data_IF_469920259288
#
_entry.id   IF_469920259288
#
_cell.length_a   1.000
_cell.length_b   1.000
_cell.length_c   1.000
_cell.angle_alpha   90.00
_cell.angle_beta   90.00
_cell.angle_gamma   90.00
#
_symmetry.space_group_name_H-M   'P 1'
#
loop_
_entity.id
_entity.type
_entity.pdbx_description
1 polymer ?
#
# COMPACT_ATOMS: atom_id res chain seq x y z
N UNK A 1 35.90 3.56 -15.22
CA UNK A 1 34.64 4.04 -16.27
C UNK A 1 33.14 2.26 -16.22
N UNK A 2 32.38 2.81 -14.94
CA UNK A 2 31.99 1.46 -15.29
C UNK A 2 30.70 2.48 -16.17
N UNK A 3 30.07 1.54 -17.17
CA UNK A 3 29.35 1.85 -18.10
C UNK A 3 28.04 1.94 -17.63
N UNK A 4 27.19 3.24 -18.08
CA UNK A 4 25.76 3.77 -17.50
C UNK A 4 25.08 2.98 -18.52
N UNK A 5 24.83 1.75 -18.29
CA UNK A 5 23.55 0.52 -18.02
C UNK A 5 22.81 0.48 -17.01
N UNK A 6 21.96 0.32 -17.35
CA UNK A 6 20.77 -0.70 -16.16
C UNK A 6 21.86 -1.82 -16.29
N UNK A 7 22.28 -2.34 -15.04
CA UNK A 7 22.36 -3.77 -15.11
C UNK A 7 21.46 -4.46 -14.89
N UNK A 8 21.01 -4.60 -16.39
CA UNK A 8 19.92 -5.68 -16.84
C UNK A 8 19.96 -6.80 -15.53
N UNK A 9 19.19 -7.44 -14.88
CA UNK A 9 19.31 -8.25 -13.91
C UNK A 9 19.23 -9.79 -14.50
N UNK A 10 20.79 -10.47 -14.21
CA UNK A 10 20.85 -11.49 -15.06
C UNK A 10 19.99 -12.61 -14.65
N UNK A 11 19.26 -13.13 -15.50
CA UNK A 11 18.28 -14.49 -14.74
C UNK A 11 16.82 -13.98 -14.48
N UNK A 12 16.18 -12.49 -14.87
CA UNK A 12 14.59 -12.39 -14.64
C UNK A 12 14.52 -12.15 -16.53
N UNK A 13 13.41 -12.68 -16.81
CA UNK A 13 12.59 -12.97 -18.00
C UNK A 13 11.93 -11.54 -18.38
N UNK A 14 12.13 -10.39 -18.67
CA UNK A 14 11.33 -9.34 -19.21
C UNK A 14 10.11 -9.75 -20.32
N UNK A 15 9.55 -9.42 -19.83
CA UNK A 15 8.16 -9.50 -21.26
C UNK A 15 8.73 -8.50 -21.96
N UNK A 16 9.34 -8.57 -22.99
CA UNK A 16 9.81 -8.21 -24.49
C UNK A 16 8.44 -7.68 -25.35
N UNK A 17 7.15 -8.13 -24.98
CA UNK A 17 5.87 -7.43 -25.08
C UNK A 17 5.20 -7.43 -24.39
N UNK A 18 4.45 -6.14 -24.25
CA UNK A 18 3.24 -6.00 -23.14
C UNK A 18 2.12 -6.64 -23.41
N UNK A 19 1.55 -6.97 -22.69
CA UNK A 19 0.46 -7.75 -22.85
C UNK A 19 -0.64 -6.54 -22.92
N UNK A 20 -1.73 -6.11 -24.22
CA UNK A 20 -2.50 -5.12 -23.93
C UNK A 20 -3.25 -5.42 -23.47
N UNK A 21 -4.41 -4.90 -22.60
CA UNK A 21 -5.63 -5.06 -22.14
C UNK A 21 -6.65 -3.97 -21.82
N UNK A 22 -8.04 -3.70 -22.44
CA UNK A 22 -8.58 -2.84 -22.52
C UNK A 22 -8.74 -1.64 -21.31
N UNK A 23 -8.62 -0.49 -21.17
CA UNK A 23 -8.43 0.20 -19.61
C UNK A 23 -9.28 -0.10 -18.97
N UNK A 24 -10.63 0.32 -19.83
CA UNK A 24 -12.06 0.16 -19.47
C UNK A 24 -12.49 -0.93 -18.79
N UNK A 25 -11.78 -1.96 -18.66
CA UNK A 25 -12.64 -3.44 -18.40
C UNK A 25 -11.22 -3.60 -17.20
N UNK A 26 -9.64 -2.89 -16.99
CA UNK A 26 -9.28 -2.74 -15.75
C UNK A 26 -9.89 -1.55 -14.70
N UNK A 27 -10.70 -0.43 -15.30
CA UNK A 27 -11.21 0.32 -14.35
C UNK A 27 -12.64 -0.03 -14.28
N UNK A 28 -13.05 -0.89 -15.02
CA UNK A 28 -14.39 -1.76 -14.33
C UNK A 28 -14.19 -2.40 -12.95
N UNK A 29 -13.34 -3.48 -13.44
CA UNK A 29 -12.70 -4.13 -12.29
C UNK A 29 -12.40 -3.18 -10.73
N UNK A 30 -11.44 -2.49 -11.36
CA UNK A 30 -10.86 -1.56 -9.90
C UNK A 30 -12.33 -1.20 -9.51
N UNK A 31 -12.98 -0.55 -9.92
CA UNK A 31 -14.36 0.57 -9.59
C UNK A 31 -15.29 -0.64 -8.91
N UNK A 32 -15.68 -1.94 -8.89
CA UNK A 32 -16.08 -2.68 -8.26
C UNK A 32 -15.47 -3.23 -7.20
N UNK A 33 -14.07 -4.05 -7.07
CA UNK A 33 -13.37 -3.98 -6.16
C UNK A 33 -13.30 -3.11 -5.04
N UNK A 34 -13.01 -1.75 -5.24
CA UNK A 34 -13.14 -0.48 -4.53
C UNK A 34 -14.97 -0.56 -3.89
N UNK A 35 -15.90 -0.37 -4.67
CA UNK A 35 -17.23 -0.64 -4.08
C UNK A 35 -17.17 -1.58 -3.00
N UNK A 36 -16.79 -2.90 -3.38
CA UNK A 36 -17.23 -3.97 -2.28
C UNK A 36 -16.29 -3.75 -1.42
N UNK A 37 -15.14 -3.75 -1.30
CA UNK A 37 -14.37 -3.07 -0.24
C UNK A 37 -14.62 -1.80 1.06
N UNK A 38 -15.57 -0.91 0.37
CA UNK A 38 -15.90 -0.32 0.92
C UNK A 38 -17.63 -0.21 1.45
N UNK A 39 -17.90 -0.68 1.24
CA UNK A 39 -19.24 -1.51 1.33
C UNK A 39 -18.67 -2.50 2.76
N UNK A 40 -17.88 -3.49 2.48
CA UNK A 40 -17.22 -4.03 3.51
C UNK A 40 -16.56 -3.35 4.93
N UNK A 41 -16.18 -2.55 4.37
CA UNK A 41 -15.50 -1.62 5.47
C UNK A 41 -16.22 -1.00 6.65
N UNK A 42 -17.71 -0.63 5.52
CA UNK A 42 -18.63 0.48 6.02
C UNK A 42 -19.31 -0.73 7.38
N UNK A 43 -19.60 -1.83 6.73
CA UNK A 43 -20.31 -2.72 7.57
C UNK A 43 -19.35 -3.15 8.69
N UNK A 44 -18.57 -3.70 8.59
CA UNK A 44 -17.24 -3.83 9.50
C UNK A 44 -16.66 -2.79 10.64
N UNK A 45 -17.27 -1.35 10.30
CA UNK A 45 -17.23 -0.33 11.28
C UNK A 45 -18.30 -0.38 12.70
N UNK A 46 -19.44 -1.11 12.18
CA UNK A 46 -20.61 -0.98 12.78
C UNK A 46 -20.10 -2.50 14.32
N UNK A 47 -19.66 -3.10 13.83
CA UNK A 47 -19.40 -4.45 14.78
C UNK A 47 -18.22 -3.91 16.12
N UNK A 48 -18.57 -4.97 16.83
CA UNK A 48 -17.88 -5.24 18.06
C UNK A 48 -16.14 -5.17 18.23
N UNK A 49 -15.34 -4.68 18.43
CA UNK A 49 -14.15 -5.51 18.29
C UNK A 49 -13.69 -6.77 18.37
N UNK A 50 -14.75 -7.34 19.11
CA UNK A 50 -14.40 -9.29 19.79
C UNK A 50 -14.54 -9.54 18.26
N UNK A 51 -15.96 -9.40 18.19
CA UNK A 51 -16.83 -9.67 16.59
C UNK A 51 -16.02 -9.73 15.35
N UNK A 52 -15.60 -8.41 14.69
CA UNK A 52 -14.91 -8.22 13.87
C UNK A 52 -13.38 -8.79 14.05
N UNK A 53 -13.05 -9.15 15.19
CA UNK A 53 -11.79 -9.98 15.63
C UNK A 53 -11.89 -10.82 14.96
N UNK A 54 -12.86 -11.67 15.48
CA UNK A 54 -13.21 -13.43 15.60
C UNK A 54 -13.46 -13.38 13.95
N UNK A 55 -14.26 -12.61 12.73
CA UNK A 55 -13.90 -12.68 11.53
C UNK A 55 -12.62 -13.01 10.80
N UNK A 56 -12.08 -11.94 11.34
CA UNK A 56 -10.76 -11.61 10.63
C UNK A 56 -9.28 -12.74 11.26
N UNK A 57 -9.70 -13.52 12.16
CA UNK A 57 -8.75 -14.66 12.74
C UNK A 57 -7.67 -13.83 13.82
N UNK A 58 -8.20 -12.55 14.34
CA UNK A 58 -7.17 -12.36 14.85
C UNK A 58 -7.80 -12.12 16.57
N UNK A 59 -7.17 -11.95 17.47
CA UNK A 59 -7.37 -11.39 18.95
C UNK A 59 -7.50 -10.15 19.06
N UNK A 60 -8.92 -10.57 19.63
CA UNK A 60 -9.76 -8.88 19.80
C UNK A 60 -8.58 -7.79 20.40
N UNK A 61 -8.00 -7.72 21.44
CA UNK A 61 -7.23 -6.69 21.82
C UNK A 61 -6.68 -5.85 21.05
N UNK A 62 -6.25 -6.61 19.45
CA UNK A 62 -5.50 -6.01 18.41
C UNK A 62 -6.51 -5.05 18.11
N UNK A 63 -7.74 -5.49 17.87
CA UNK A 63 -8.95 -3.86 17.53
C UNK A 63 -9.19 -3.53 18.33
N UNK A 64 -9.07 -3.51 19.81
CA UNK A 64 -9.75 -2.92 21.24
C UNK A 64 -8.83 -1.82 20.79
N UNK A 65 -6.99 -1.83 20.54
CA UNK A 65 -5.90 -1.24 20.99
C UNK A 65 -6.03 -0.18 19.23
N UNK A 66 -6.79 -0.17 18.84
CA UNK A 66 -6.63 0.35 17.26
C UNK A 66 -7.76 1.25 16.73
N UNK A 67 -7.51 2.41 16.33
CA UNK A 67 -8.74 3.27 15.30
C UNK A 67 -9.06 2.57 14.35
N UNK A 68 -9.38 1.23 13.86
CA UNK A 68 -10.26 0.57 13.10
C UNK A 68 -11.57 1.38 12.32
N UNK A 69 -12.14 1.45 13.42
CA UNK A 69 -13.68 2.68 12.65
C UNK A 69 -12.98 3.85 11.71
N UNK A 70 -12.01 4.60 12.86
CA UNK A 70 -11.19 5.77 12.09
C UNK A 70 -10.85 5.12 10.47
N UNK A 71 -9.54 4.55 10.71
CA UNK A 71 -9.12 3.79 9.64
C UNK A 71 -9.90 3.20 8.31
N UNK A 72 -10.79 2.87 8.29
CA UNK A 72 -11.90 1.84 7.45
C UNK A 72 -12.35 3.64 6.72
N UNK A 73 -12.57 4.53 7.60
CA UNK A 73 -13.52 5.74 7.05
C UNK A 73 -12.63 6.35 5.74
N UNK A 74 -11.14 6.16 6.33
CA UNK A 74 -10.24 7.31 5.59
C UNK A 74 -10.34 6.67 3.91
N UNK A 75 -9.97 7.63 3.00
CA UNK A 75 -10.17 7.58 1.45
C UNK A 75 -9.11 7.21 1.42
N UNK A 76 -7.64 6.34 2.01
CA UNK A 76 -6.75 6.13 1.66
C UNK A 76 -6.85 4.54 1.84
N UNK A 77 -7.85 4.67 2.48
CA UNK A 77 -8.04 2.40 3.00
C UNK A 77 -8.31 1.39 1.79
N UNK A 78 -8.77 2.39 0.98
CA UNK A 78 -9.08 1.40 -0.32
C UNK A 78 -8.09 1.91 -1.40
N UNK A 79 -7.09 2.77 -1.69
CA UNK A 79 -6.95 3.53 -2.16
C UNK A 79 -5.59 2.88 -3.20
N UNK A 80 -4.67 2.08 -2.89
CA UNK A 80 -4.26 1.27 -3.66
C UNK A 80 -3.80 -0.12 -3.60
N UNK A 81 -4.48 -1.26 -4.40
CA UNK A 81 -4.94 -3.05 -4.24
C UNK A 81 -3.76 -3.34 -5.49
N UNK A 82 -3.41 -4.36 -4.66
CA UNK A 82 -3.08 -5.19 -6.32
C UNK A 82 -3.68 -6.58 -6.20
N UNK A 83 -5.00 -6.57 -7.22
CA UNK A 83 -5.73 -7.77 -7.16
C UNK A 83 -4.69 -9.04 -8.42
N UNK A 84 -4.42 -9.93 -7.59
CA UNK A 84 -3.89 -11.01 -8.30
C UNK A 84 -5.62 -12.11 -8.60
N UNK A 85 -5.08 -12.38 -9.76
CA UNK A 85 -5.96 -12.98 -10.58
C UNK A 85 -5.00 -13.80 -12.21
N UNK A 86 -6.43 -14.65 -12.50
CA UNK A 86 -6.81 -15.34 -13.91
C UNK A 86 -7.99 -14.49 -15.01
N UNK A 87 -7.21 -14.54 -16.31
CA UNK A 87 -7.96 -14.19 -17.22
C UNK A 87 -8.77 -15.17 -17.87
N UNK A 88 -10.00 -15.47 -18.00
CA UNK A 88 -10.87 -16.22 -18.30
C UNK A 88 -11.66 -15.19 -20.12
N UNK A 89 -11.59 -15.92 -20.78
CA UNK A 89 -12.09 -15.55 -22.35
C UNK A 89 -13.31 -14.78 -21.99
N UNK A 90 -13.90 -14.92 -20.74
CA UNK A 90 -15.35 -13.83 -20.52
C UNK A 90 -15.08 -13.00 -19.15
N UNK A 91 -14.41 -13.60 -18.38
CA UNK A 91 -13.95 -13.37 -16.67
C UNK A 91 -12.59 -13.02 -16.11
N UNK A 92 -12.70 -12.37 -14.99
CA UNK A 92 -11.19 -12.06 -14.69
C UNK A 92 -11.51 -12.42 -13.18
N UNK A 93 -11.44 -13.29 -12.61
CA UNK A 93 -11.38 -14.21 -11.02
C UNK A 93 -9.76 -13.59 -10.37
N UNK A 94 -10.35 -13.07 -9.45
CA UNK A 94 -9.53 -12.42 -8.42
C UNK A 94 -9.28 -13.32 -7.39
N UNK A 95 -8.33 -14.07 -7.27
CA UNK A 95 -7.98 -15.19 -6.59
C UNK A 95 -7.01 -14.73 -5.11
N UNK A 96 -6.37 -13.54 -5.20
CA UNK A 96 -5.64 -12.60 -3.95
C UNK A 96 -5.92 -11.08 -3.99
N UNK A 97 -5.88 -10.43 -2.92
CA UNK A 97 -5.80 -9.06 -3.34
C UNK A 97 -4.56 -9.17 -2.32
N UNK A 98 -3.41 -8.10 -2.90
CA UNK A 98 -1.99 -7.39 -2.08
C UNK A 98 -2.15 -6.81 -1.64
N UNK A 99 -1.56 -6.36 -0.49
CA UNK A 99 -1.27 -4.38 -0.25
C UNK A 99 -0.01 -4.76 0.28
N UNK A 100 0.31 -3.49 0.72
CA UNK A 100 1.93 -3.55 1.24
C UNK A 100 3.11 -3.69 0.48
N UNK A 101 4.09 -4.36 0.80
CA UNK A 101 5.37 -4.99 0.02
C UNK A 101 5.12 -5.67 -1.56
N UNK A 102 4.11 -5.86 -2.34
CA UNK A 102 3.60 -5.62 -3.62
C UNK A 102 3.08 -4.13 -4.15
N UNK A 103 3.13 -3.20 -3.13
CA UNK A 103 2.49 -1.72 -4.15
C UNK A 103 3.59 -1.29 -4.26
N UNK A 104 4.72 -0.95 -3.12
CA UNK A 104 5.85 0.29 -3.67
C UNK A 104 6.69 -0.59 -4.62
N UNK A 105 7.34 -1.74 -4.65
CA UNK A 105 8.01 -2.51 -5.55
C UNK A 105 7.17 -3.29 -6.46
N UNK A 106 5.99 -3.43 -6.61
CA UNK A 106 5.85 -3.49 -7.79
C UNK A 106 5.44 -2.79 -9.06
N UNK A 107 4.80 -1.06 -8.51
CA UNK A 107 4.79 -0.02 -9.29
C UNK A 107 6.03 0.49 -9.77
N UNK A 108 6.83 0.57 -8.74
CA UNK A 108 8.63 0.74 -9.08
C UNK A 108 9.01 -0.06 -10.04
N UNK A 109 8.44 -1.50 -10.28
CA UNK A 109 8.87 -2.39 -11.46
C UNK A 109 8.12 -2.05 -12.24
N UNK A 110 6.67 -1.85 -12.45
CA UNK A 110 5.98 -1.17 -13.79
C UNK A 110 6.35 0.21 -14.37
N UNK A 111 7.20 1.29 -13.55
CA UNK A 111 7.58 2.10 -13.91
C UNK A 111 8.76 1.84 -14.42
N UNK A 112 9.77 0.94 -14.16
CA UNK A 112 10.67 0.49 -14.93
C UNK A 112 10.98 0.32 -15.76
N UNK A 113 9.83 -0.29 -16.28
CA UNK A 113 9.48 -1.20 -17.69
C UNK A 113 8.92 -0.39 -18.56
N UNK A 114 8.32 0.66 -17.99
CA UNK A 114 7.56 1.94 -19.16
C UNK A 114 8.49 3.10 -19.37
N UNK A 115 9.70 2.85 -18.20
CA UNK A 115 10.96 3.76 -18.96
C UNK A 115 11.64 2.99 -19.67
N UNK A 116 12.61 1.45 -19.84
CA UNK A 116 12.89 1.35 -20.49
C UNK A 116 12.02 0.76 -21.95
N UNK A 117 10.79 0.63 -22.25
CA UNK A 117 9.84 0.68 -23.47
C UNK A 117 10.19 2.24 -24.06
N UNK A 118 9.92 3.12 -23.14
CA UNK A 118 9.82 4.48 -24.05
C UNK A 118 11.29 5.39 -23.84
N UNK A 119 12.34 4.36 -23.54
CA UNK A 119 13.82 4.57 -24.44
C UNK A 119 13.93 3.95 -25.47
N UNK A 120 13.34 3.05 -26.32
CA UNK A 120 13.25 2.60 -27.64
C UNK A 120 12.42 3.59 -28.58
N UNK A 121 13.14 4.06 -29.53
CA UNK A 121 12.76 4.82 -30.18
C UNK A 121 12.09 4.14 -31.35
N UNK A 122 11.71 2.63 -31.41
CA UNK A 122 10.86 2.28 -32.39
C UNK A 122 9.28 1.61 -31.30
N UNK A 123 9.34 2.33 -30.50
CA UNK A 123 8.07 2.06 -29.44
C UNK A 123 7.66 3.29 -28.76
N UNK A 124 8.76 3.88 -28.44
CA UNK A 124 8.23 5.40 -27.94
C UNK A 124 7.40 6.48 -28.65
N UNK A 125 7.26 6.73 -29.44
CA UNK A 125 6.33 7.40 -30.24
C UNK A 125 4.70 7.44 -30.26
N UNK A 126 4.74 6.00 -29.65
CA UNK A 126 3.22 5.11 -30.36
C UNK A 126 2.43 4.37 -28.83
N UNK A 127 3.55 4.57 -28.11
CA UNK A 127 3.17 3.67 -26.78
C UNK A 127 2.68 4.71 -25.45
N UNK A 128 1.16 5.12 -25.03
CA UNK A 128 0.96 6.07 -23.50
C UNK A 128 0.94 4.78 -22.43
N UNK A 129 1.97 4.36 -21.85
CA UNK A 129 2.55 3.30 -20.80
C UNK A 129 1.62 4.31 -19.83
N UNK A 130 1.45 3.41 -18.74
CA UNK A 130 0.75 3.91 -17.26
C UNK A 130 2.18 3.92 -16.89
N UNK A 131 1.86 5.38 -15.95
CA UNK A 131 3.12 5.33 -14.75
C UNK A 131 2.33 5.24 -13.33
N UNK A 132 1.97 3.92 -12.93
CA UNK A 132 1.47 3.59 -11.62
C UNK A 132 2.02 4.11 -10.57
N UNK A 133 3.57 4.42 -10.36
CA UNK A 133 3.77 4.79 -9.37
C UNK A 133 3.85 6.28 -9.23
N UNK A 134 3.93 7.18 -10.25
CA UNK A 134 3.53 8.30 -10.42
C UNK A 134 2.79 9.09 -9.85
N UNK A 135 1.33 7.99 -10.28
CA UNK A 135 0.00 7.54 -9.72
C UNK A 135 -0.24 7.69 -8.02
N UNK A 136 0.98 6.80 -7.79
CA UNK A 136 0.71 6.35 -6.35
C UNK A 136 1.46 7.75 -5.62
N UNK A 137 2.04 8.32 -6.17
CA UNK A 137 2.96 9.43 -5.26
C UNK A 137 1.95 10.70 -5.76
N UNK A 138 1.27 10.87 -6.79
CA UNK A 138 0.09 11.97 -6.40
C UNK A 138 -0.99 11.89 -5.26
N UNK A 139 -1.51 10.51 -5.40
CA UNK A 139 -2.32 10.01 -4.30
C UNK A 139 -1.86 10.20 -3.11
N UNK A 140 -0.72 9.29 -2.58
CA UNK A 140 0.30 10.38 -1.34
C UNK A 140 0.01 11.91 -0.92
N UNK A 141 0.48 12.14 -2.10
CA UNK A 141 0.05 14.16 -1.87
C UNK A 141 -1.20 14.20 -1.22
N UNK A 142 -2.04 14.10 -2.04
CA UNK A 142 -3.56 14.10 -1.41
C UNK A 142 -3.92 13.99 -0.32
N UNK A 143 -3.67 12.95 0.28
CA UNK A 143 -3.24 12.77 2.16
C UNK A 143 -2.65 13.62 2.61
N UNK A 144 -1.64 14.52 2.00
CA UNK A 144 -1.09 15.56 3.13
C UNK A 144 -1.51 17.16 2.36
N UNK A 145 -1.75 17.76 3.59
CA UNK A 145 -2.33 18.86 3.20
C UNK A 145 -1.52 20.29 3.39
N UNK A 146 -0.26 19.79 3.41
CA UNK A 146 1.05 20.68 3.31
C UNK A 146 1.93 19.90 1.99
N UNK A 147 3.13 20.44 1.70
CA UNK A 147 3.65 20.16 0.65
C UNK A 147 4.79 19.08 1.34
N UNK A 148 5.01 17.90 0.89
CA UNK A 148 5.77 16.57 1.65
C UNK A 148 6.91 16.82 1.20
N UNK A 149 7.71 16.89 2.25
CA UNK A 149 9.26 17.24 2.46
C UNK A 149 10.12 15.75 2.88
N UNK A 150 9.43 15.12 3.74
CA UNK A 150 10.16 13.92 4.36
C UNK A 150 9.32 13.12 4.35
N UNK A 151 9.68 11.80 3.68
CA UNK A 151 8.23 9.86 3.69
C UNK A 151 9.05 9.47 4.67
N UNK A 152 8.64 8.87 5.57
CA UNK A 152 8.86 7.30 6.45
C UNK A 152 8.94 6.07 5.45
N UNK A 153 9.65 5.53 5.66
CA UNK A 153 9.33 4.10 4.21
C UNK A 153 9.82 2.98 5.76
N UNK A 154 8.54 2.79 6.27
CA UNK A 154 8.15 1.79 7.11
C UNK A 154 8.15 0.32 7.09
N UNK A 155 9.36 -0.14 7.58
CA UNK A 155 9.86 -1.79 7.26
C UNK A 155 9.81 -2.23 9.07
N UNK A 156 8.76 -2.64 9.41
CA UNK A 156 9.06 -3.44 10.78
C UNK A 156 9.71 -4.21 11.32
N UNK A 157 10.13 -3.85 12.29
CA UNK A 157 11.45 -4.40 12.82
C UNK A 157 11.34 -6.13 12.94
N UNK A 158 10.23 -6.76 12.51
CA UNK A 158 10.07 -8.22 12.91
C UNK A 158 10.53 -8.45 11.56
N UNK A 159 10.11 -7.68 10.40
CA UNK A 159 10.64 -8.41 9.05
C UNK A 159 11.61 -7.13 8.19
N UNK A 160 11.97 -6.34 9.55
CA UNK A 160 13.12 -5.75 8.48
C UNK A 160 14.68 -6.68 8.33
N UNK A 161 15.16 -7.91 8.70
CA UNK A 161 16.16 -8.62 8.59
C UNK A 161 15.11 -9.96 7.46
N UNK A 162 14.20 -10.16 7.37
CA UNK A 162 13.54 -10.86 6.37
C UNK A 162 13.71 -9.98 5.07
N UNK A 163 13.60 -8.51 4.85
CA UNK A 163 13.66 -7.86 3.67
C UNK A 163 14.95 -7.69 3.68
N UNK A 164 16.00 -7.60 4.53
CA UNK A 164 17.50 -7.36 4.37
C UNK A 164 17.99 -8.63 3.55
N UNK A 165 17.74 -10.16 3.78
CA UNK A 165 18.08 -11.00 3.55
C UNK A 165 17.54 -11.39 1.66
N UNK A 166 16.43 -10.65 1.66
CA UNK A 166 15.71 -10.42 0.28
C UNK A 166 16.90 -10.69 -0.81
N UNK A 167 16.31 -11.64 -2.19
CA UNK A 167 16.88 -11.44 -3.51
C UNK A 167 17.22 -10.15 -3.72
N UNK A 168 18.87 -10.08 -4.10
CA UNK A 168 19.13 -8.57 -4.59
C UNK A 168 18.18 -7.38 -5.81
N UNK A 169 17.77 -8.58 -6.26
CA UNK A 169 15.97 -7.64 -6.94
C UNK A 169 15.64 -6.61 -6.08
N UNK A 170 14.84 -7.47 -4.78
CA UNK A 170 14.17 -6.71 -4.16
C UNK A 170 14.55 -5.35 -3.71
N UNK A 171 15.72 -5.10 -2.97
CA UNK A 171 16.79 -4.21 -2.68
C UNK A 171 16.55 -3.45 -3.75
N UNK A 172 16.95 -3.99 -4.66
CA UNK A 172 17.25 -2.87 -6.07
C UNK A 172 15.27 -1.87 -6.40
N UNK A 173 14.92 -3.02 -6.30
CA UNK A 173 13.54 -2.04 -6.43
C UNK A 173 12.85 -1.34 -5.37
N UNK A 174 13.26 -1.17 -4.00
CA UNK A 174 13.23 -0.69 -2.92
C UNK A 174 14.34 0.46 -3.35
N UNK A 175 15.16 0.57 -3.48
CA UNK A 175 16.48 1.82 -4.00
C UNK A 175 15.36 2.32 -5.28
N UNK A 176 14.75 1.88 -6.02
CA UNK A 176 14.73 2.19 -7.23
C UNK A 176 13.41 3.32 -6.80
N UNK A 177 12.32 2.61 -5.91
CA UNK A 177 11.06 3.18 -5.16
C UNK A 177 11.71 4.67 -4.76
N UNK A 178 12.70 4.39 -3.89
CA UNK A 178 13.61 5.82 -3.33
C UNK A 178 13.72 7.10 -4.51
N UNK A 179 14.15 6.80 -5.43
CA UNK A 179 14.76 7.71 -6.31
C UNK A 179 13.60 8.18 -6.85
N UNK A 180 12.17 7.57 -7.33
CA UNK A 180 11.41 8.12 -7.98
C UNK A 180 10.88 9.33 -6.91
N UNK A 181 10.36 9.12 -5.73
CA UNK A 181 9.93 9.70 -4.33
C UNK A 181 11.04 10.81 -4.24
N UNK A 182 12.29 11.01 -4.67
CA UNK A 182 13.49 12.04 -4.79
C UNK A 182 13.32 12.78 -5.95
N UNK A 183 12.89 12.25 -7.14
CA UNK A 183 12.77 12.88 -8.09
C UNK A 183 11.15 13.71 -8.09
N UNK A 184 10.52 13.24 -7.16
CA UNK A 184 9.28 14.36 -6.99
C UNK A 184 9.51 15.18 -6.05
N UNK A 185 10.68 15.43 -5.29
CA UNK A 185 11.69 16.44 -4.16
C UNK A 185 10.84 16.16 -2.95
N UNK A 186 11.10 14.73 -2.89
CA UNK A 186 10.57 14.29 -1.37
C UNK A 186 11.76 13.12 -1.13
N UNK A 187 12.10 14.02 0.00
CA UNK A 187 13.23 12.61 1.00
C UNK A 187 12.53 11.60 1.43
N UNK A 188 13.68 10.47 1.51
CA UNK A 188 13.18 9.26 2.52
C UNK A 188 13.71 8.75 3.12
N UNK A 189 13.50 7.64 4.22
CA UNK A 189 14.24 7.71 5.27
C UNK A 189 13.39 6.05 5.52
N UNK A 190 14.25 4.71 5.18
CA UNK A 190 13.71 3.68 5.61
C UNK A 190 14.07 3.74 7.30
N UNK A 191 12.82 3.09 8.17
CA UNK A 191 12.57 3.37 9.71
C UNK A 191 11.64 2.06 10.09
N UNK A 192 12.09 1.64 10.86
CA UNK A 192 11.30 0.22 11.73
C UNK A 192 10.87 1.50 13.05
N UNK A 193 9.73 0.72 13.70
CA UNK A 193 8.68 1.48 14.79
C UNK A 193 10.02 1.98 16.01
N UNK A 194 10.68 1.26 16.06
CA UNK A 194 11.62 2.49 17.32
C UNK A 194 12.56 3.53 16.90
N UNK A 195 12.75 3.78 15.50
CA UNK A 195 13.58 4.92 14.77
C UNK A 195 11.99 5.57 15.18
N UNK A 196 11.34 5.66 15.46
CA UNK A 196 10.14 7.00 15.14
C UNK A 196 9.84 7.19 16.71
N UNK A 197 10.24 8.73 16.98
CA UNK A 197 9.74 9.52 18.50
C UNK A 197 8.27 10.44 17.94
N UNK A 198 7.07 10.03 18.89
CA UNK A 198 5.74 10.79 18.93
C UNK A 198 6.00 11.45 20.02
N UNK A 199 5.92 12.78 20.15
CA UNK A 199 5.12 13.69 21.38
C UNK A 199 3.79 13.97 21.28
N UNK A 200 3.01 13.83 21.95
CA UNK A 200 1.57 14.28 21.84
C UNK A 200 1.45 15.74 21.45
N UNK A 201 0.63 15.44 20.44
CA UNK A 201 -0.53 16.49 19.47
C UNK A 201 0.89 16.83 18.51
N UNK A 202 1.85 16.48 18.13
CA UNK A 202 2.74 16.53 17.16
C UNK A 202 3.15 15.24 16.40
N UNK A 203 3.55 16.05 15.22
CA UNK A 203 4.32 14.87 14.03
C UNK A 203 5.19 13.60 14.43
N UNK A 204 5.11 12.93 14.12
CA UNK A 204 5.90 11.49 14.33
C UNK A 204 7.76 12.33 13.81
N UNK A 205 8.74 11.87 14.53
CA UNK A 205 10.11 12.27 14.41
C UNK A 205 10.83 11.00 14.06
N UNK A 206 11.84 11.16 12.94
CA UNK A 206 13.05 10.36 12.43
C UNK A 206 13.97 10.65 13.87
N UNK A 207 14.10 9.34 14.56
CA UNK A 207 15.29 9.80 15.78
C UNK A 207 16.15 9.88 14.55
N UNK A 208 16.67 8.87 13.30
CA UNK A 208 17.81 9.36 13.00
C UNK A 208 18.56 10.47 12.05
N UNK A 209 17.40 11.45 11.92
CA UNK A 209 17.66 12.81 11.03
C UNK A 209 16.98 13.57 11.75
N UNK A 210 16.63 13.11 13.60
CA UNK A 210 15.75 14.66 13.62
C UNK A 210 15.07 15.17 13.84
N UNK A 211 14.02 14.79 12.27
CA UNK A 211 13.29 16.11 11.57
C UNK A 211 11.70 14.87 11.69
N UNK A 212 10.94 16.27 11.72
CA UNK A 212 9.43 16.10 11.43
C UNK A 212 9.16 14.91 9.95
N UNK A 213 8.40 13.96 10.34
CA UNK A 213 8.19 12.98 8.88
C UNK A 213 6.67 13.59 8.53
N UNK A 214 6.15 13.64 7.31
CA UNK A 214 5.22 14.37 6.59
C UNK A 214 4.12 13.63 6.43
N UNK A 215 4.52 12.13 6.24
CA UNK A 215 3.79 11.00 5.77
C UNK A 215 4.83 9.83 5.95
N UNK A 216 4.24 8.51 6.37
CA UNK A 216 4.80 7.33 6.90
C UNK A 216 3.70 6.17 5.48
N UNK A 217 4.85 5.58 4.84
CA UNK A 217 4.15 4.86 4.06
C UNK A 217 5.19 3.19 4.38
N UNK A 218 4.17 2.38 4.07
CA UNK A 218 4.18 1.01 4.50
C UNK A 218 5.15 0.06 3.47
N UNK A 219 6.80 -0.50 3.63
CA UNK A 219 7.18 -0.58 2.35
C UNK A 219 6.51 -2.56 1.91
N UNK A 220 6.61 -2.95 3.44
CA UNK A 220 5.68 -4.22 3.23
C UNK A 220 4.00 -4.50 3.99
N UNK A 221 3.84 -5.67 3.85
CA UNK A 221 2.09 -5.43 4.25
C UNK A 221 1.57 -4.95 6.00
N UNK A 222 3.29 -4.91 6.44
CA UNK A 222 3.25 -4.08 7.76
C UNK A 222 2.26 -4.83 8.82
N UNK A 223 1.44 -6.19 8.85
CA UNK A 223 0.59 -6.82 9.71
C UNK A 223 1.03 -7.47 11.06
N UNK A 224 2.19 -7.46 11.23
CA UNK A 224 2.91 -7.83 12.15
C UNK A 224 2.78 -7.26 13.31
N UNK A 225 2.30 -6.41 13.97
CA UNK A 225 1.57 -5.59 14.79
C UNK A 225 0.78 -6.14 15.29
N UNK A 226 -0.24 -6.92 13.96
CA UNK A 226 -1.48 -7.77 14.80
C UNK A 226 -1.13 -9.14 15.29
N UNK A 227 0.53 -9.59 14.91
CA UNK A 227 0.44 -10.50 15.61
C UNK A 227 1.15 -10.82 17.20
N UNK A 228 1.51 -9.48 17.84
CA UNK A 228 1.81 -9.08 18.78
C UNK A 228 0.94 -7.78 19.54
N UNK A 229 -0.40 -8.08 19.71
CA UNK A 229 -1.51 -7.06 20.22
C UNK A 229 -0.82 -6.47 21.74
N UNK A 230 -0.40 -6.91 22.44
CA UNK A 230 0.64 -6.57 23.91
C UNK A 230 1.45 -5.13 23.50
N UNK A 231 2.00 -5.23 22.24
CA UNK A 231 2.78 -4.13 21.92
C UNK A 231 1.92 -3.07 21.21
N UNK A 232 0.76 -3.23 21.29
CA UNK A 232 -0.10 -1.74 20.69
C UNK A 232 -1.01 -1.15 21.79
N UNK A 233 -0.75 -1.80 22.90
CA UNK A 233 -0.79 -0.90 24.47
C UNK A 233 0.33 -0.40 24.96
N UNK A 234 1.62 -0.69 24.35
CA UNK A 234 2.85 -0.71 24.92
C UNK A 234 3.55 0.40 23.68
N UNK A 235 4.73 -0.20 23.43
CA UNK A 235 5.43 0.18 22.22
C UNK A 235 4.96 0.84 21.17
N UNK A 236 3.60 0.35 20.55
CA UNK A 236 3.37 0.54 19.54
C UNK A 236 1.91 1.73 19.71
N UNK A 237 1.40 2.46 21.08
CA UNK A 237 0.32 2.97 21.23
C UNK A 237 0.13 4.15 21.08
N UNK A 238 1.09 5.01 19.65
CA UNK A 238 0.99 5.59 19.22
C UNK A 238 1.44 5.92 17.70
N UNK A 239 0.79 4.40 17.51
CA UNK A 239 0.29 3.87 16.01
C UNK A 239 -1.23 3.72 15.70
N UNK A 240 -2.28 4.76 15.19
CA UNK A 240 -3.67 4.45 15.39
C UNK A 240 -3.71 3.81 14.14
N UNK A 241 -5.13 3.45 13.67
CA UNK A 241 -4.83 2.93 12.25
C UNK A 241 -4.54 3.77 11.00
N UNK A 242 -4.34 4.89 10.90
CA UNK A 242 -4.30 5.83 9.87
C UNK A 242 -3.60 6.70 10.31
N UNK A 243 -2.81 6.64 11.69
CA UNK A 243 -1.99 7.83 11.69
C UNK A 243 -0.81 7.55 13.18
N UNK A 244 0.46 8.10 12.92
CA UNK A 244 1.39 8.03 14.03
C UNK A 244 1.84 9.57 14.45
N UNK A 245 1.09 9.76 15.86
CA UNK A 245 0.39 11.15 16.38
C UNK A 245 0.37 11.91 15.45
N UNK A 246 0.79 12.57 14.47
CA UNK A 246 -0.10 13.74 13.60
C UNK A 246 0.27 13.13 12.32
N UNK A 247 1.19 12.56 12.12
CA UNK A 247 1.90 11.86 11.09
C UNK A 247 0.71 10.98 9.62
N UNK A 248 0.42 11.60 9.00
CA UNK A 248 -0.70 10.35 8.22
C UNK A 248 0.09 9.30 8.03
N UNK A 249 -0.43 8.19 8.29
CA UNK A 249 0.03 6.48 7.72
C UNK A 249 -0.59 5.95 6.71
N UNK A 250 -0.50 6.03 5.49
CA UNK A 250 -0.80 5.35 4.55
C UNK A 250 -0.99 3.80 4.73
N UNK A 251 -2.53 3.94 5.10
CA UNK A 251 -3.51 2.64 4.71
C UNK A 251 -2.71 1.67 5.44
N UNK A 252 -2.48 1.46 7.12
CA UNK A 252 -1.61 0.41 7.05
C UNK A 252 -2.56 -0.53 7.70
N UNK A 253 -4.24 -0.40 7.68
CA UNK A 253 -5.43 -1.36 8.15
C UNK A 253 -5.62 -1.49 6.33
N UNK A 254 -5.33 -1.66 5.70
CA UNK A 254 -5.90 -1.83 4.49
C UNK A 254 -5.91 -3.78 3.98
N UNK A 255 -4.52 -4.31 4.75
CA UNK A 255 -3.96 -5.30 4.53
C UNK A 255 -5.41 -6.32 5.64
N UNK A 256 -6.15 -5.79 6.56
CA UNK A 256 -6.99 -6.41 6.91
C UNK A 256 -8.61 -6.78 5.96
N UNK A 257 -8.37 -6.15 4.86
CA UNK A 257 -9.34 -6.00 3.65
C UNK A 257 -8.65 -7.26 2.79
N UNK A 258 -7.70 -7.53 3.22
CA UNK A 258 -7.10 -8.26 1.48
C UNK A 258 -6.23 -9.87 1.89
N UNK A 259 -6.57 -10.06 3.37
CA UNK A 259 -6.50 -11.51 3.95
C UNK A 259 -6.98 -12.18 3.39
N UNK A 260 -6.59 -13.62 2.99
CA UNK A 260 -7.20 -14.51 2.41
C UNK A 260 -8.60 -14.87 3.15
N UNK A 261 -8.02 -14.91 4.47
CA UNK A 261 -9.70 -15.34 5.56
C UNK A 261 -10.62 -13.85 5.46
N UNK A 262 -10.80 -13.01 4.54
CA UNK A 262 -11.85 -11.94 4.28
C UNK A 262 -12.32 -11.89 2.72
N UNK A 263 -11.79 -12.67 2.40
CA UNK A 263 -12.62 -13.09 1.01
C UNK A 263 -14.15 -13.67 0.64
N UNK A 264 -14.27 -14.61 1.71
CA UNK A 264 -15.40 -15.37 1.68
C UNK A 264 -16.52 -14.01 2.17
N UNK A 265 -16.19 -13.18 2.84
CA UNK A 265 -16.62 -11.87 3.88
C UNK A 265 -16.82 -10.84 2.56
N UNK A 266 -16.25 -10.91 1.60
CA UNK A 266 -16.21 -9.66 0.43
C UNK A 266 -16.84 -10.48 -0.43
N UNK A 267 -17.82 -11.43 -0.58
CA UNK A 267 -19.21 -12.46 -1.15
C UNK A 267 -19.99 -11.77 -1.12
N UNK A 268 -20.71 -11.59 -0.39
CA UNK A 268 -21.75 -11.01 -0.23
C UNK A 268 -22.09 -9.89 -0.70
N UNK A 269 -21.19 -8.44 -0.77
CA UNK A 269 -20.71 -7.38 -1.28
C UNK A 269 -20.32 -7.38 -3.12
N UNK A 270 -19.93 -8.77 -3.10
CA UNK A 270 -19.79 -8.53 -4.74
C UNK A 270 -21.33 -8.56 -5.42
N UNK A 271 -22.23 -8.80 -4.71
CA UNK A 271 -23.71 -8.84 -5.54
C UNK A 271 -24.60 -7.93 -4.97
N UNK A 272 -24.63 -6.71 -4.00
CA UNK A 272 -25.34 -5.73 -3.97
C UNK A 272 -24.69 -4.59 -5.02
N UNK A 273 -25.91 -3.94 -5.42
CA UNK A 273 -25.88 -2.44 -6.50
C UNK A 273 -25.71 -1.24 -5.63
N UNK A 274 -26.24 -1.44 -4.16
CA UNK A 274 -27.07 -0.74 -3.99
C UNK A 274 -26.38 0.37 -2.38
N UNK A 275 -25.55 -0.41 -1.74
CA UNK A 275 -24.97 0.35 -0.41
C UNK A 275 -24.22 1.65 -0.36
N UNK A 276 -23.29 1.83 -2.08
CA UNK A 276 -22.56 2.88 -1.89
C UNK A 276 -23.01 4.33 -1.41
N UNK A 277 -23.89 4.57 -2.22
CA UNK A 277 -24.49 6.14 -2.13
C UNK A 277 -24.69 6.32 -0.46
N UNK A 278 -25.05 5.54 0.23
CA UNK A 278 -25.17 6.58 1.69
C UNK A 278 -23.87 6.68 2.66
N UNK A 279 -22.71 6.44 2.23
CA UNK A 279 -21.36 6.45 2.66
C UNK A 279 -20.57 7.71 1.75
N UNK A 280 -21.37 8.40 1.40
CA UNK A 280 -20.85 9.52 0.33
C UNK A 280 -20.89 10.96 0.60
N UNK A 281 -22.41 10.77 1.81
CA UNK A 281 -22.67 12.02 2.49
C UNK A 281 -23.08 13.32 1.29
N UNK A 282 -23.32 12.24 0.11
CA UNK A 282 -24.26 12.68 -1.07
C UNK A 282 -25.49 12.63 -1.47
#
# INVERSE_FOLDING_TARGET
MEAEGYDLLPWQGWPLRPFYFPKASLEALAGQLVRTLRSWACDSQSKAPEELAGELGLKAEALESLDYQGAFSEPSFTGFLRPDGFLYPHSYTVVELNFGNGLLVSQAYADLLAEYHTQDPRLASELKIPRPFERYLDYLQSLVDEKIGLVGILACASEYETIMSWEKRVGDMVRFGQELFHRRGWQTVILHEDDVEVVPGKKALSKALGQELDLIVPLTINTTFFDSPELLRTRYRHWTGSRVGRTPFFSPLSALCVDKGTLPWLTPHLASEEPALKCLGL
#
